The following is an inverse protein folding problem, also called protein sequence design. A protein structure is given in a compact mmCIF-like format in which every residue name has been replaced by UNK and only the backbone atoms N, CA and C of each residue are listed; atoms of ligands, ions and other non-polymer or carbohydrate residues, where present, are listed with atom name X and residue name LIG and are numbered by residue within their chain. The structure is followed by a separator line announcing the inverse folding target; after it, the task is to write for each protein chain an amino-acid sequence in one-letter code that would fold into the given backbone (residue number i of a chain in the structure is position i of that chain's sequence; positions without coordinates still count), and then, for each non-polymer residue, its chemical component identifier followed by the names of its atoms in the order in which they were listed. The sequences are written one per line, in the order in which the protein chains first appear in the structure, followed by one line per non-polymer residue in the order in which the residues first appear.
data_IF_371466805504
#
_entry.id   IF_371466805504
#
_cell.length_a   1.000
_cell.length_b   1.000
_cell.length_c   1.000
_cell.angle_alpha   90.00
_cell.angle_beta   90.00
_cell.angle_gamma   90.00
#
_symmetry.space_group_name_H-M   'P 1'
#
loop_
_entity.id
_entity.type
_entity.pdbx_description
1 polymer ?
#
# COMPACT_ATOMS: atom_id res chain seq x y z
N UNK A 1 17.05 19.23 -36.77
CA UNK A 1 16.03 19.84 -36.75
C UNK A 1 14.45 19.38 -36.22
N UNK A 2 14.20 19.28 -34.91
CA UNK A 2 13.07 18.35 -34.78
C UNK A 2 11.93 19.26 -34.76
N UNK A 3 10.71 19.35 -35.52
CA UNK A 3 10.02 20.15 -35.71
C UNK A 3 9.03 20.47 -34.69
N UNK A 4 9.12 21.38 -34.41
CA UNK A 4 8.21 22.31 -33.17
C UNK A 4 6.62 21.13 -32.85
N UNK A 5 6.04 21.02 -34.19
CA UNK A 5 4.39 20.41 -34.32
C UNK A 5 5.20 19.50 -35.60
N UNK A 6 4.35 18.42 -35.76
CA UNK A 6 4.43 17.28 -36.43
C UNK A 6 2.90 16.88 -36.55
N UNK A 7 2.24 16.17 -37.68
CA UNK A 7 1.38 15.50 -37.83
C UNK A 7 1.49 14.00 -38.91
N UNK A 8 2.02 13.22 -38.36
CA UNK A 8 2.67 12.06 -39.71
C UNK A 8 1.29 11.26 -40.45
N UNK A 9 1.43 10.60 -41.53
CA UNK A 9 0.31 10.30 -42.27
C UNK A 9 -0.24 9.04 -41.36
N UNK A 10 0.23 8.55 -40.74
CA UNK A 10 -0.52 7.52 -39.78
C UNK A 10 -1.43 7.98 -38.87
N UNK A 11 -1.69 9.72 -38.61
CA UNK A 11 -2.47 10.32 -37.38
C UNK A 11 -1.63 10.23 -35.61
N UNK A 12 -0.44 10.62 -36.02
CA UNK A 12 0.38 10.65 -34.51
C UNK A 12 0.79 12.06 -35.00
N UNK A 13 0.71 12.28 -33.57
CA UNK A 13 1.24 14.23 -33.39
C UNK A 13 2.42 13.95 -32.38
N UNK A 14 3.23 14.44 -32.96
CA UNK A 14 4.38 14.87 -32.35
C UNK A 14 4.92 16.78 -31.97
N UNK A 15 4.96 17.00 -30.80
CA UNK A 15 5.71 18.09 -30.61
C UNK A 15 7.26 18.09 -30.01
N UNK A 16 7.80 18.58 -30.98
CA UNK A 16 9.13 18.79 -30.30
C UNK A 16 9.69 16.92 -30.27
N UNK A 17 8.98 15.90 -31.26
CA UNK A 17 9.59 14.83 -32.18
C UNK A 17 9.19 14.92 -33.55
N UNK A 18 10.29 14.43 -34.27
CA UNK A 18 10.12 14.01 -35.67
C UNK A 18 9.71 12.88 -36.14
N UNK A 19 9.78 11.69 -34.83
CA UNK A 19 9.44 10.38 -35.44
C UNK A 19 8.23 10.19 -34.04
N UNK A 20 7.20 10.76 -34.11
CA UNK A 20 6.43 10.40 -32.68
C UNK A 20 6.23 8.74 -32.51
N UNK A 21 6.20 7.77 -31.35
CA UNK A 21 6.28 6.84 -31.49
C UNK A 21 4.50 6.30 -30.77
N UNK A 22 3.84 7.44 -30.76
CA UNK A 22 2.64 7.27 -30.09
C UNK A 22 1.50 8.19 -30.82
N UNK A 23 -0.15 8.00 -30.32
CA UNK A 23 -0.62 8.85 -30.71
C UNK A 23 -0.94 10.07 -30.89
N UNK A 24 -0.23 10.59 -29.27
CA UNK A 24 0.43 11.93 -28.91
C UNK A 24 2.58 11.52 -28.10
N UNK A 25 2.80 12.24 -28.68
CA UNK A 25 4.49 12.31 -28.46
C UNK A 25 4.42 12.83 -28.06
N UNK A 26 5.66 14.10 -26.98
CA UNK A 26 5.87 15.07 -27.02
C UNK A 26 6.68 14.63 -26.30
N UNK A 27 8.32 15.46 -26.90
CA UNK A 27 9.28 15.38 -26.91
C UNK A 27 10.15 16.67 -26.24
N UNK A 28 10.76 17.06 -24.90
CA UNK A 28 11.96 18.54 -24.79
C UNK A 28 12.80 18.02 -24.10
N UNK A 29 14.15 18.37 -25.22
CA UNK A 29 15.20 18.33 -24.79
C UNK A 29 15.51 19.74 -24.12
N UNK A 30 15.96 19.47 -22.58
CA UNK A 30 16.05 20.81 -21.92
C UNK A 30 17.37 21.05 -21.53
N UNK A 31 18.40 21.62 -22.58
CA UNK A 31 19.99 21.93 -22.60
C UNK A 31 20.30 22.87 -21.67
N UNK A 32 19.37 23.67 -21.23
CA UNK A 32 19.93 24.59 -20.04
C UNK A 32 18.70 25.15 -19.12
N UNK A 33 18.82 24.05 -17.93
CA UNK A 33 18.01 24.94 -16.84
C UNK A 33 16.71 24.23 -16.40
N UNK A 34 15.68 24.67 -15.81
CA UNK A 34 14.19 23.59 -15.48
C UNK A 34 13.67 23.65 -16.54
N UNK A 35 12.43 22.60 -16.26
CA UNK A 35 11.50 22.55 -17.90
C UNK A 35 10.38 21.68 -17.69
N UNK A 36 9.16 22.47 -18.13
CA UNK A 36 7.98 21.33 -17.78
C UNK A 36 7.78 20.84 -18.98
N UNK A 37 7.46 19.70 -19.56
CA UNK A 37 7.11 18.56 -20.44
C UNK A 37 6.18 18.91 -20.73
N UNK A 38 4.79 18.94 -19.74
CA UNK A 38 3.19 18.79 -19.86
C UNK A 38 3.07 19.87 -18.68
N UNK A 39 1.72 20.73 -19.01
CA UNK A 39 1.50 21.33 -17.95
C UNK A 39 -0.10 22.00 -18.19
N UNK A 40 -0.77 20.84 -17.38
CA UNK A 40 -2.23 20.71 -17.66
C UNK A 40 -3.26 21.90 -16.51
N UNK A 41 -3.73 22.65 -17.06
CA UNK A 41 -4.61 23.50 -15.89
C UNK A 41 -6.28 23.87 -16.36
N UNK A 42 -6.95 23.51 -15.23
CA UNK A 42 -8.44 23.74 -15.22
C UNK A 42 -8.60 24.33 -13.91
N UNK A 43 -9.68 25.43 -14.12
CA UNK A 43 -10.15 26.37 -13.57
C UNK A 43 -11.61 25.99 -13.43
N UNK A 44 -12.33 26.19 -12.28
CA UNK A 44 -13.61 25.68 -12.52
C UNK A 44 -14.36 26.79 -10.93
N UNK A 45 -15.40 27.52 -11.46
CA UNK A 45 -15.82 28.23 -10.45
C UNK A 45 -16.71 27.87 -9.71
N UNK A 46 -17.43 27.12 -10.51
CA UNK A 46 -18.60 26.56 -9.67
C UNK A 46 -19.05 25.08 -10.40
N UNK A 47 -18.68 23.88 -9.37
CA UNK A 47 -19.16 22.42 -10.36
C UNK A 47 -18.23 21.92 -9.74
N UNK A 48 -18.53 20.59 -10.75
CA UNK A 48 -17.10 19.17 -10.81
C UNK A 48 -17.01 19.13 -12.29
N UNK A 49 -15.33 18.43 -12.10
CA UNK A 49 -14.98 18.27 -13.63
C UNK A 49 -13.89 17.68 -13.53
N UNK A 50 -13.33 17.05 -14.61
CA UNK A 50 -12.20 15.93 -15.09
C UNK A 50 -10.58 17.26 -15.36
N UNK A 51 -9.78 18.30 -14.28
CA UNK A 51 -8.49 18.49 -15.10
C UNK A 51 -7.70 17.82 -16.15
N UNK A 52 -7.44 16.04 -15.70
CA UNK A 52 -7.46 15.03 -16.74
C UNK A 52 -8.24 13.63 -16.40
N UNK A 53 -8.54 13.32 -17.22
CA UNK A 53 -9.64 12.14 -17.63
C UNK A 53 -9.10 11.09 -18.52
N UNK A 54 -8.90 9.80 -17.62
CA UNK A 54 -8.56 8.22 -18.37
C UNK A 54 -9.81 7.65 -17.88
N UNK A 55 -10.21 6.86 -19.02
CA UNK A 55 -11.06 6.38 -19.47
C UNK A 55 -10.80 5.05 -20.12
N UNK A 56 -10.77 3.79 -19.78
CA UNK A 56 -9.90 2.62 -19.95
C UNK A 56 -11.17 1.25 -19.46
N UNK A 57 -11.29 0.16 -20.37
CA UNK A 57 -12.01 -0.90 -20.02
C UNK A 57 -11.77 -2.20 -19.72
N UNK A 58 -10.08 -2.28 -19.45
CA UNK A 58 -9.18 -3.36 -19.03
C UNK A 58 -8.46 -2.89 -17.75
N UNK A 59 -8.53 -3.95 -16.54
CA UNK A 59 -8.42 -3.73 -15.37
C UNK A 59 -6.99 -4.04 -15.05
N UNK A 60 -6.29 -4.55 -15.94
CA UNK A 60 -4.66 -4.52 -16.29
C UNK A 60 -4.45 -3.44 -16.93
N UNK A 61 -4.89 -2.55 -17.08
CA UNK A 61 -4.25 -1.16 -18.15
C UNK A 61 -3.71 -0.41 -17.26
N UNK A 62 -2.52 0.32 -17.14
CA UNK A 62 -1.66 1.24 -16.37
C UNK A 62 -2.73 2.31 -17.21
N UNK A 63 -3.42 3.33 -15.85
CA UNK A 63 -4.18 4.04 -16.17
C UNK A 63 -2.99 5.80 -16.24
N UNK A 64 -1.90 5.50 -15.42
CA UNK A 64 -1.10 6.54 -15.09
C UNK A 64 0.15 5.25 -15.15
N UNK A 65 1.76 5.97 -15.94
CA UNK A 65 2.55 5.09 -15.33
C UNK A 65 4.26 6.40 -15.49
N UNK A 66 4.56 5.79 -14.71
CA UNK A 66 6.23 6.91 -14.57
C UNK A 66 7.28 5.56 -14.92
N UNK A 67 8.04 5.78 -16.00
CA UNK A 67 9.15 4.76 -16.60
C UNK A 67 10.50 5.54 -16.06
N UNK A 68 11.10 4.98 -15.57
CA UNK A 68 12.76 5.15 -15.64
C UNK A 68 13.20 4.61 -16.54
N UNK A 69 13.96 5.03 -17.91
CA UNK A 69 14.22 4.52 -19.02
C UNK A 69 16.07 4.19 -18.92
N UNK A 70 16.28 4.51 -17.61
CA UNK A 70 17.52 3.78 -17.28
C UNK A 70 17.47 1.89 -17.26
N UNK A 71 16.17 1.64 -16.31
CA UNK A 71 16.08 0.68 -15.92
C UNK A 71 14.82 -0.48 -16.30
N UNK A 72 14.32 0.32 -17.28
CA UNK A 72 13.27 -0.38 -18.49
C UNK A 72 12.30 -0.88 -17.71
N UNK A 73 12.16 0.07 -16.75
CA UNK A 73 10.89 -0.43 -15.36
C UNK A 73 10.20 0.82 -15.11
N UNK A 74 8.61 0.79 -15.18
CA UNK A 74 8.21 1.19 -14.28
C UNK A 74 8.34 1.63 -12.60
N UNK A 75 8.66 2.84 -12.32
CA UNK A 75 8.63 3.49 -11.07
C UNK A 75 7.89 3.57 -9.96
N UNK A 76 7.09 4.24 -11.10
CA UNK A 76 5.32 4.63 -10.06
C UNK A 76 4.42 4.03 -11.49
N UNK A 77 3.15 3.17 -10.89
CA UNK A 77 2.18 3.41 -11.83
C UNK A 77 0.71 3.30 -10.87
N UNK A 78 -0.20 3.78 -11.31
CA UNK A 78 -2.06 3.73 -11.35
C UNK A 78 -2.33 2.54 -12.12
N UNK A 79 -2.72 1.53 -11.42
CA UNK A 79 -4.29 0.51 -12.09
C UNK A 79 -5.50 1.01 -12.71
N UNK A 80 -6.01 0.52 -13.41
CA UNK A 80 -7.25 0.84 -13.98
C UNK A 80 -8.40 0.25 -12.46
N UNK A 81 -8.01 -0.63 -12.39
CA UNK A 81 -8.25 -1.19 -10.86
C UNK A 81 -8.22 -0.38 -9.57
N UNK A 82 -7.59 0.54 -9.45
CA UNK A 82 -7.19 1.59 -8.62
C UNK A 82 -5.61 0.86 -7.93
N UNK A 83 -5.29 -0.09 -8.29
CA UNK A 83 -4.02 -0.45 -7.58
C UNK A 83 -2.55 0.25 -7.89
N UNK A 84 -1.83 0.75 -7.14
CA UNK A 84 -0.47 1.69 -7.09
C UNK A 84 0.85 0.79 -7.18
N UNK A 85 1.59 0.73 -7.68
CA UNK A 85 2.75 0.18 -7.48
C UNK A 85 4.26 1.08 -7.47
N UNK A 86 4.26 1.49 -6.60
CA UNK A 86 5.26 2.44 -6.68
C UNK A 86 6.50 1.91 -5.72
N UNK A 87 7.95 1.80 -5.80
CA UNK A 87 9.35 1.56 -5.28
C UNK A 87 9.11 2.27 -3.81
N UNK A 88 8.84 2.96 -3.78
CA UNK A 88 8.91 4.15 -2.35
C UNK A 88 8.26 5.02 -2.28
N UNK A 89 7.16 5.61 -1.10
CA UNK A 89 6.29 6.33 -0.94
C UNK A 89 6.62 7.19 0.23
N UNK A 90 7.21 8.51 0.31
CA UNK A 90 7.07 9.40 1.69
C UNK A 90 6.32 10.22 1.45
N UNK A 91 5.32 10.23 3.12
CA UNK A 91 4.44 10.80 3.54
C UNK A 91 4.49 10.99 4.55
N UNK A 92 3.74 12.22 5.34
CA UNK A 92 3.57 12.68 6.39
C UNK A 92 2.93 11.92 7.38
N UNK A 93 1.57 11.40 7.07
CA UNK A 93 0.36 10.85 7.35
C UNK A 93 0.15 9.75 5.72
N UNK A 94 -0.90 8.49 6.58
CA UNK A 94 -1.00 7.35 5.74
C UNK A 94 -2.17 6.78 6.83
N UNK A 95 -3.76 7.04 6.10
CA UNK A 95 -4.45 6.44 6.85
C UNK A 95 -5.05 5.22 6.12
N UNK A 96 -5.40 3.97 6.81
CA UNK A 96 -5.71 2.58 6.29
C UNK A 96 -6.95 2.50 7.06
N UNK A 97 -7.84 2.11 6.05
CA UNK A 97 -9.30 2.14 6.11
C UNK A 97 -9.63 0.45 5.94
N UNK A 98 -9.93 -0.40 6.88
CA UNK A 98 -10.11 -1.68 7.18
C UNK A 98 -11.86 -1.90 6.52
N UNK A 99 -12.72 -1.38 7.02
CA UNK A 99 -14.12 -1.24 6.76
C UNK A 99 -14.14 -1.27 5.24
N UNK A 100 -13.96 -0.97 4.73
CA UNK A 100 -13.25 -0.67 2.83
C UNK A 100 -13.24 -2.16 2.91
N UNK A 101 -12.77 -3.30 3.52
CA UNK A 101 -12.04 -4.31 3.30
C UNK A 101 -13.27 -5.13 4.04
N UNK A 102 -13.88 -5.18 4.45
CA UNK A 102 -15.12 -5.76 5.44
C UNK A 102 -14.10 -6.16 6.79
N UNK A 103 -13.06 -4.97 7.09
CA UNK A 103 -12.21 -6.21 8.06
C UNK A 103 -12.58 -5.30 8.97
N UNK A 104 -12.68 -6.07 10.07
CA UNK A 104 -12.49 -5.08 12.04
C UNK A 104 -11.25 -4.89 12.63
N UNK A 105 -11.10 -4.00 13.45
CA UNK A 105 -10.38 -3.90 14.89
C UNK A 105 -10.40 -5.21 15.47
N UNK A 106 -9.39 -5.89 15.83
CA UNK A 106 -9.21 -6.79 17.32
C UNK A 106 -10.12 -6.58 18.66
N UNK A 107 -11.17 -5.49 18.68
CA UNK A 107 -11.12 -5.20 20.28
C UNK A 107 -12.07 -6.35 20.81
N UNK A 108 -12.51 -7.54 19.54
CA UNK A 108 -13.48 -8.54 20.31
C UNK A 108 -12.92 -9.73 21.20
N UNK A 109 -11.29 -9.43 21.36
CA UNK A 109 -10.41 -10.13 22.09
C UNK A 109 -10.69 -9.48 23.69
N UNK A 110 -11.22 -9.20 23.57
CA UNK A 110 -12.13 -8.80 25.64
C UNK A 110 -13.64 -8.97 25.75
N UNK A 111 -14.12 -9.68 24.78
CA UNK A 111 -15.35 -9.87 25.28
C UNK A 111 -15.33 -11.51 25.74
N UNK A 112 -16.43 -11.67 26.53
CA UNK A 112 -16.41 -12.87 27.41
C UNK A 112 -16.10 -14.45 26.70
N UNK A 113 -16.46 -14.73 25.49
CA UNK A 113 -16.26 -15.64 24.77
C UNK A 113 -15.43 -15.94 23.84
N UNK A 114 -14.58 -15.14 23.83
CA UNK A 114 -13.27 -15.12 23.71
C UNK A 114 -12.42 -16.14 23.91
N UNK A 115 -11.84 -16.94 23.21
CA UNK A 115 -10.83 -18.37 23.65
C UNK A 115 -9.42 -17.65 23.55
N UNK A 116 -9.14 -17.47 24.38
CA UNK A 116 -7.57 -16.89 24.32
C UNK A 116 -6.88 -18.14 25.04
N UNK A 117 -5.63 -18.58 23.75
CA UNK A 117 -4.77 -19.57 23.76
C UNK A 117 -4.04 -19.52 24.86
N UNK A 118 -3.82 -20.82 25.65
CA UNK A 118 -2.71 -20.95 26.93
C UNK A 118 -2.00 -20.70 26.30
N UNK A 119 -0.39 -20.30 27.62
CA UNK A 119 0.65 -19.69 27.04
C UNK A 119 1.50 -20.94 26.47
N UNK A 120 1.16 -22.02 27.13
CA UNK A 120 1.70 -23.70 27.13
C UNK A 120 1.19 -23.78 25.58
N UNK A 121 -0.20 -23.51 24.88
CA UNK A 121 -0.39 -24.08 23.94
C UNK A 121 0.03 -23.08 22.56
N UNK A 122 0.74 -21.69 23.08
CA UNK A 122 1.86 -20.63 22.14
C UNK A 122 3.17 -20.84 22.11
N UNK A 123 3.72 -21.77 23.18
CA UNK A 123 5.02 -22.35 23.63
C UNK A 123 5.22 -23.50 22.28
N UNK A 124 4.25 -23.95 22.43
CA UNK A 124 4.18 -25.33 21.42
C UNK A 124 4.11 -25.12 20.27
N UNK A 125 2.93 -23.76 19.97
CA UNK A 125 3.22 -23.97 18.41
C UNK A 125 4.51 -22.70 17.93
N UNK A 126 4.72 -22.25 18.95
CA UNK A 126 6.54 -21.44 18.34
C UNK A 126 7.34 -22.45 18.29
N UNK A 127 7.58 -23.47 19.09
CA UNK A 127 8.34 -24.53 18.88
C UNK A 127 8.49 -24.93 17.34
N UNK A 128 7.05 -25.47 16.90
CA UNK A 128 6.98 -26.28 15.74
C UNK A 128 6.87 -25.15 14.59
N UNK A 129 6.66 -24.24 14.72
CA UNK A 129 6.59 -23.23 13.72
C UNK A 129 6.95 -21.77 13.02
N UNK A 130 7.87 -21.67 14.17
CA UNK A 130 9.03 -20.76 14.34
C UNK A 130 8.08 -19.27 14.35
N UNK A 131 7.05 -18.62 14.26
CA UNK A 131 6.18 -17.83 14.64
C UNK A 131 4.86 -17.85 15.33
N UNK A 132 4.37 -16.58 15.46
CA UNK A 132 2.98 -16.45 16.20
C UNK A 132 1.90 -16.99 15.85
N UNK A 133 1.03 -17.36 16.30
CA UNK A 133 -0.17 -17.83 15.84
C UNK A 133 -1.00 -16.82 15.23
N UNK A 134 -1.66 -16.96 14.27
CA UNK A 134 -2.50 -16.16 13.39
C UNK A 134 -1.46 -14.83 13.07
N UNK A 135 0.04 -15.05 13.25
CA UNK A 135 0.63 -14.13 12.45
C UNK A 135 1.13 -14.94 11.04
N UNK A 136 1.41 -14.33 9.78
CA UNK A 136 1.87 -14.94 8.88
C UNK A 136 3.75 -15.32 8.81
N UNK A 137 4.07 -16.10 8.33
CA UNK A 137 5.37 -17.03 8.48
C UNK A 137 5.95 -15.98 7.46
N UNK A 138 7.76 -15.85 7.57
CA UNK A 138 8.86 -15.45 6.52
C UNK A 138 8.22 -15.57 5.11
N UNK A 139 8.14 -16.83 5.26
CA UNK A 139 7.86 -17.52 3.50
C UNK A 139 6.26 -16.83 2.94
N UNK A 140 5.07 -16.98 3.74
CA UNK A 140 4.26 -15.92 2.93
C UNK A 140 3.96 -14.78 3.10
N UNK A 141 4.98 -13.94 3.36
CA UNK A 141 4.93 -12.68 3.39
C UNK A 141 6.17 -12.22 2.41
N UNK A 142 6.96 -13.22 2.01
CA UNK A 142 7.89 -12.79 1.14
C UNK A 142 7.22 -13.48 0.04
N UNK A 143 6.33 -14.18 -0.29
CA UNK A 143 5.88 -14.58 -1.64
C UNK A 143 4.72 -13.47 -2.16
N UNK A 144 3.74 -13.67 -1.16
CA UNK A 144 2.94 -12.30 -1.20
C UNK A 144 2.46 -10.99 -0.87
N UNK A 145 3.43 -10.64 -0.61
CA UNK A 145 3.68 -9.50 0.23
C UNK A 145 2.37 -9.95 1.86
N UNK A 146 2.49 -8.40 2.25
CA UNK A 146 1.34 -8.34 2.87
C UNK A 146 0.75 -7.02 3.37
N UNK A 147 -0.39 -7.13 3.20
CA UNK A 147 -1.50 -5.83 3.68
C UNK A 147 -1.34 -4.79 5.03
N UNK A 148 -0.69 -3.98 4.69
CA UNK A 148 -0.64 -3.40 5.88
C UNK A 148 -1.42 -2.96 6.94
N UNK A 149 -2.73 -3.04 6.48
CA UNK A 149 -3.77 -2.47 7.60
C UNK A 149 -4.20 -4.21 8.06
N UNK A 150 -4.04 -5.09 7.30
CA UNK A 150 -4.37 -6.71 8.10
C UNK A 150 -2.92 -7.15 9.15
N UNK A 151 -2.09 -6.27 8.48
CA UNK A 151 -0.75 -6.79 9.42
C UNK A 151 -1.13 -6.04 10.81
N UNK A 152 -1.59 -4.77 10.80
CA UNK A 152 -1.27 -3.96 11.78
C UNK A 152 -2.85 -4.45 13.04
N UNK A 153 -3.85 -4.97 12.21
CA UNK A 153 -4.92 -5.27 13.17
C UNK A 153 -4.54 -7.04 14.11
N UNK A 154 -3.41 -7.84 13.40
CA UNK A 154 -3.06 -8.95 13.60
C UNK A 154 -2.40 -8.34 14.73
N UNK A 155 -1.35 -7.40 14.92
CA UNK A 155 -0.01 -7.20 15.53
C UNK A 155 -1.03 -6.44 17.04
N UNK A 156 -2.38 -5.61 16.42
CA UNK A 156 -3.26 -5.19 17.85
C UNK A 156 -3.70 -6.28 18.77
N UNK A 157 -4.37 -6.88 17.71
CA UNK A 157 -4.67 -8.41 18.48
C UNK A 157 -3.35 -9.26 19.74
N UNK A 158 -2.35 -9.03 18.64
CA UNK A 158 -1.52 -9.97 19.60
C UNK A 158 -1.08 -9.07 20.77
N UNK A 159 -1.53 -7.79 20.84
CA UNK A 159 -1.01 -6.96 21.44
C UNK A 159 -1.79 -7.14 22.86
N UNK A 160 -3.37 -7.30 22.76
CA UNK A 160 -4.33 -7.75 23.74
C UNK A 160 -4.27 -8.79 24.16
N UNK A 161 -4.11 -9.86 23.29
CA UNK A 161 -3.92 -11.33 24.15
C UNK A 161 -2.65 -11.23 24.83
N UNK A 162 -1.55 -10.44 24.74
CA UNK A 162 -0.21 -10.37 25.50
C UNK A 162 -0.91 -9.66 26.79
N UNK A 163 -1.37 -8.74 26.52
CA UNK A 163 -2.24 -7.76 27.73
C UNK A 163 -2.82 -8.61 28.62
N UNK A 164 -3.88 -9.68 27.90
CA UNK A 164 -4.65 -10.23 29.25
C UNK A 164 -3.45 -11.56 29.54
N UNK A 165 -2.19 -11.96 28.96
CA UNK A 165 -1.85 -12.93 29.80
C UNK A 165 -1.08 -12.41 31.20
N UNK A 166 -0.23 -11.11 30.66
CA UNK A 166 0.21 -10.12 31.64
C UNK A 166 -0.71 -9.82 32.83
N UNK A 167 -1.89 -9.44 32.93
CA UNK A 167 -3.32 -9.46 33.50
C UNK A 167 -3.15 -10.49 34.30
N UNK A 168 -3.12 -11.54 33.69
CA UNK A 168 -3.56 -12.96 34.44
C UNK A 168 -2.31 -13.44 35.14
N UNK A 169 -0.92 -13.20 35.00
CA UNK A 169 0.41 -13.54 35.70
C UNK A 169 0.56 -12.70 37.11
N UNK A 170 0.20 -11.20 36.10
CA UNK A 170 0.20 -10.31 37.39
C UNK A 170 -0.70 -11.02 39.19
N UNK A 171 -1.62 -11.36 38.29
CA UNK A 171 -2.79 -11.53 39.77
C UNK A 171 -2.21 -13.26 40.35
N UNK A 172 -1.91 -14.00 39.83
CA UNK A 172 -0.91 -15.04 40.01
C UNK A 172 0.28 -14.67 41.04
N UNK A 173 0.72 -13.58 40.45
CA UNK A 173 1.99 -13.37 40.97
C UNK A 173 1.66 -12.89 42.81
N UNK A 174 0.73 -11.83 42.61
CA UNK A 174 0.12 -10.76 43.81
C UNK A 174 -0.37 -12.37 44.83
N UNK A 175 -1.12 -13.18 44.28
CA UNK A 175 -1.58 -14.36 45.16
C UNK A 175 -0.42 -15.18 45.85
N UNK A 176 0.42 -15.37 45.03
CA UNK A 176 1.99 -16.07 45.78
C UNK A 176 2.67 -15.42 46.48
N UNK A 177 2.68 -13.71 46.71
CA UNK A 177 3.27 -12.83 47.33
C UNK A 177 2.50 -12.78 48.37
N UNK A 178 1.32 -12.95 48.85
CA UNK A 178 0.16 -12.83 49.84
C UNK A 178 0.19 -14.62 50.56
N UNK A 179 0.27 -15.19 50.09
CA UNK A 179 0.49 -16.76 50.33
C UNK A 179 1.95 -16.73 51.38
N UNK A 180 3.20 -16.16 50.69
CA UNK A 180 4.20 -15.94 51.67
C UNK A 180 4.44 -15.34 52.68
N UNK A 181 3.96 -13.88 52.60
CA UNK A 181 3.70 -13.10 53.54
C UNK A 181 2.90 -13.22 54.60
N UNK A 182 2.08 -14.69 54.79
CA UNK A 182 1.64 -15.15 55.92
C UNK A 182 2.05 -16.02 56.90
#
# INVERSE_FOLDING_TARGET
NNPNFLITETGNLGIGEANPQAKLHVHADASSGFGTGMLLEYESQQGWGYGFLVALNSENTKALAVRNTDWEEDVFCVHTNGVLNAKKIYAEEVEVRLDALNMHWPDYVFEDDYQISSIEDIELFIENNKHLPGVPSEEEISEDGINLGEMNAILLEKIEELTLHVIEQNKRIKNLESQINQ
#
